data_IF_861917205832
#
_entry.id   IF_861917205832
#
_cell.length_a   1.000
_cell.length_b   1.000
_cell.length_c   1.000
_cell.angle_alpha   90.00
_cell.angle_beta   90.00
_cell.angle_gamma   90.00
#
_symmetry.space_group_name_H-M   'P 1'
#
loop_
_entity.id
_entity.type
_entity.pdbx_description
1 polymer ?
#
# COMPACT_ATOMS: atom_id res chain seq x y z
N UNK A 1 -18.65 -9.43 5.19
CA UNK A 1 -17.67 -9.89 4.17
C UNK A 1 -16.23 -9.54 4.44
N UNK A 2 -15.45 -10.42 4.86
CA UNK A 2 -13.87 -10.35 5.11
C UNK A 2 -13.27 -10.03 3.85
N UNK A 3 -11.78 -9.49 4.09
CA UNK A 3 -10.70 -8.96 3.62
C UNK A 3 -9.41 -10.72 3.80
N UNK A 4 -9.13 -11.70 3.08
CA UNK A 4 -7.75 -12.63 3.72
C UNK A 4 -6.62 -12.20 3.09
N UNK A 5 -5.91 -12.23 4.09
CA UNK A 5 -4.22 -12.10 3.40
C UNK A 5 -4.14 -13.02 4.40
N UNK A 6 -2.40 -13.51 4.30
CA UNK A 6 -1.52 -14.12 4.62
C UNK A 6 -0.38 -13.74 5.56
N UNK A 7 -0.05 -14.69 6.82
CA UNK A 7 0.83 -14.14 7.22
C UNK A 7 2.14 -14.93 7.18
N UNK A 8 3.25 -14.09 6.28
CA UNK A 8 4.44 -14.61 5.57
C UNK A 8 5.29 -14.79 6.93
N UNK A 9 5.71 -16.10 6.85
CA UNK A 9 7.13 -16.33 8.09
C UNK A 9 6.32 -16.34 9.67
N UNK A 10 5.03 -16.73 9.78
CA UNK A 10 4.14 -16.91 10.74
C UNK A 10 4.47 -15.11 11.48
N UNK A 11 4.63 -14.04 10.94
CA UNK A 11 4.25 -12.95 11.67
C UNK A 11 4.01 -11.59 10.67
N UNK A 12 4.26 -11.65 9.53
CA UNK A 12 4.93 -10.51 8.40
C UNK A 12 3.32 -10.58 7.51
N UNK A 13 2.02 -10.05 7.76
CA UNK A 13 0.73 -9.56 7.23
C UNK A 13 0.44 -9.15 5.78
N UNK A 14 0.76 -9.52 5.20
CA UNK A 14 0.09 -9.52 3.85
C UNK A 14 -1.30 -9.87 2.91
N UNK A 15 -1.57 -8.45 2.40
CA UNK A 15 -2.97 -8.53 1.37
C UNK A 15 -2.55 -8.45 0.19
N UNK A 16 -2.68 -9.26 -1.00
CA UNK A 16 -2.95 -8.90 -2.29
C UNK A 16 -4.38 -7.76 -2.42
N UNK A 17 -4.07 -6.57 -3.78
CA UNK A 17 -4.81 -5.91 -3.98
C UNK A 17 -4.77 -5.84 -5.22
N UNK A 18 -5.91 -5.01 -6.02
CA UNK A 18 -5.72 -4.53 -7.55
C UNK A 18 -6.18 -3.54 -7.46
N UNK A 19 -4.51 -2.82 -7.46
CA UNK A 19 -4.22 -0.97 -7.39
C UNK A 19 -4.90 -0.14 -8.71
N UNK A 20 -5.39 0.59 -8.84
CA UNK A 20 -5.97 1.47 -9.63
C UNK A 20 -5.74 2.93 -9.32
N UNK A 21 -5.19 3.34 -10.67
CA UNK A 21 -4.76 4.98 -10.28
C UNK A 21 -5.17 5.51 -11.92
N UNK A 22 -6.21 6.34 -11.94
CA UNK A 22 -6.74 6.91 -12.95
C UNK A 22 -5.99 8.01 -13.54
N UNK A 23 -5.48 8.57 -12.36
CA UNK A 23 -4.31 9.99 -12.70
C UNK A 23 -3.11 9.33 -13.44
N UNK A 24 -2.81 8.13 -13.18
CA UNK A 24 -1.45 7.71 -13.88
C UNK A 24 -1.71 6.50 -14.77
N UNK A 25 -3.15 6.47 -15.07
CA UNK A 25 -3.87 5.10 -16.65
C UNK A 25 -2.86 3.82 -15.66
N UNK A 26 -2.92 3.86 -14.24
CA UNK A 26 -2.02 2.36 -14.19
C UNK A 26 -3.04 1.27 -13.36
N UNK A 27 -3.38 0.50 -13.83
CA UNK A 27 -4.04 -1.35 -13.44
C UNK A 27 -3.02 -2.31 -12.98
N UNK A 28 -2.55 -2.52 -11.51
CA UNK A 28 -1.35 -3.32 -11.61
C UNK A 28 -2.04 -3.88 -10.23
N UNK A 29 -1.41 -5.28 -10.08
CA UNK A 29 -1.82 -6.53 -8.88
C UNK A 29 -0.36 -5.89 -8.19
N UNK A 30 -1.13 -5.49 -6.82
CA UNK A 30 -0.01 -5.05 -5.51
C UNK A 30 0.07 -6.31 -4.64
N UNK A 31 0.99 -6.70 -3.63
CA UNK A 31 1.35 -7.06 -2.53
C UNK A 31 1.27 -6.13 -1.55
N UNK A 32 0.45 -5.93 -0.26
CA UNK A 32 0.59 -4.84 0.58
C UNK A 32 0.82 -5.79 1.60
N UNK A 33 1.95 -4.70 2.84
CA UNK A 33 1.98 -5.42 4.23
C UNK A 33 0.76 -4.58 4.90
N UNK A 34 -0.30 -5.31 6.22
CA UNK A 34 -0.93 -4.80 6.93
C UNK A 34 0.00 -3.95 7.84
N UNK A 35 -0.39 -2.35 7.72
CA UNK A 35 0.78 -1.78 8.59
C UNK A 35 -0.03 -0.87 9.56
N UNK A 36 -0.81 -0.76 10.62
CA UNK A 36 -1.07 0.03 11.83
C UNK A 36 -0.47 1.03 12.03
N UNK A 37 1.14 1.28 11.59
CA UNK A 37 2.21 2.02 12.27
C UNK A 37 1.91 3.33 10.79
N UNK A 38 1.47 3.04 9.96
CA UNK A 38 1.54 4.16 8.58
C UNK A 38 0.07 4.77 8.33
N UNK A 39 0.22 6.01 8.47
CA UNK A 39 -0.61 6.90 8.02
C UNK A 39 -1.65 6.52 7.37
N UNK A 40 -0.97 6.90 6.20
CA UNK A 40 -1.24 6.98 4.75
C UNK A 40 -0.54 5.54 3.65
N UNK A 41 -1.54 4.55 3.23
CA UNK A 41 -1.35 3.97 2.22
C UNK A 41 0.10 4.12 1.52
N UNK A 42 1.26 3.49 1.33
CA UNK A 42 2.25 4.17 0.73
C UNK A 42 2.45 2.95 -0.54
N UNK A 43 2.97 3.39 -1.56
CA UNK A 43 3.63 2.73 -2.60
C UNK A 43 4.84 2.83 -2.74
N UNK A 44 5.48 1.47 -2.47
CA UNK A 44 7.15 2.05 -2.13
C UNK A 44 7.91 1.57 -3.78
N UNK A 45 9.30 2.48 -4.02
CA UNK A 45 9.32 2.61 -5.08
C UNK A 45 9.91 1.01 -6.02
N UNK A 46 9.87 -0.09 -5.36
CA UNK A 46 10.15 -0.83 -6.20
C UNK A 46 8.53 -1.59 -6.90
N UNK A 47 7.66 -0.97 -6.50
CA UNK A 47 6.69 -1.49 -6.97
C UNK A 47 5.85 -0.15 -8.20
N UNK A 48 6.43 0.88 -7.34
CA UNK A 48 6.20 2.19 -8.43
C UNK A 48 6.97 2.32 -9.54
N UNK A 49 8.30 1.44 -9.66
CA UNK A 49 9.12 1.36 -10.70
C UNK A 49 8.92 -0.04 -11.73
N UNK A 50 8.54 -0.65 -10.93
CA UNK A 50 7.28 -2.15 -11.64
C UNK A 50 6.28 -1.20 -12.53
N UNK A 51 5.53 -0.42 -12.15
CA UNK A 51 4.44 -0.08 -12.26
C UNK A 51 4.46 1.17 -13.44
N UNK A 52 5.66 1.42 -13.46
CA UNK A 52 6.19 3.05 -14.22
C UNK A 52 5.67 4.15 -14.06
N UNK A 53 5.68 4.59 -12.93
CA UNK A 53 4.54 5.94 -12.43
C UNK A 53 5.65 6.93 -13.16
N UNK A 54 4.68 7.62 -13.37
CA UNK A 54 4.89 9.08 -14.40
C UNK A 54 5.42 10.24 -13.33
N UNK A 55 6.43 10.47 -12.24
CA UNK A 55 6.15 11.34 -11.00
C UNK A 55 5.80 12.79 -11.67
N UNK A 56 5.62 13.72 -12.58
CA UNK A 56 5.32 14.39 -12.80
C UNK A 56 4.25 14.43 -12.86
N UNK A 57 3.04 13.63 -13.13
CA UNK A 57 1.84 13.63 -13.57
C UNK A 57 1.27 13.75 -11.73
N UNK A 58 2.12 13.84 -10.31
CA UNK A 58 2.07 13.78 -8.95
C UNK A 58 2.26 15.16 -8.67
N UNK A 59 2.00 15.58 -7.22
CA UNK A 59 2.31 16.77 -6.72
C UNK A 59 3.18 15.52 -5.73
N UNK A 60 4.63 16.53 -5.60
CA UNK A 60 5.37 16.28 -5.01
C UNK A 60 5.14 16.65 -3.33
N UNK A 61 5.42 16.40 -2.58
CA UNK A 61 5.39 16.62 -0.82
C UNK A 61 6.87 16.92 -0.16
N UNK A 62 7.26 17.19 0.58
CA UNK A 62 8.39 17.08 1.64
C UNK A 62 8.81 15.43 1.69
N UNK A 63 10.39 16.01 1.88
CA UNK A 63 11.36 14.44 1.44
C UNK A 63 10.67 14.18 3.01
N UNK A 64 10.91 12.41 2.72
CA UNK A 64 10.80 11.93 4.06
C UNK A 64 12.28 11.11 4.29
N UNK A 65 12.65 11.19 5.60
CA UNK A 65 13.73 10.50 6.16
C UNK A 65 13.48 9.08 6.57
N UNK A 66 14.10 8.10 6.22
CA UNK A 66 13.50 6.50 6.71
C UNK A 66 14.42 5.58 6.61
N UNK A 67 14.43 4.53 6.90
CA UNK A 67 15.72 3.41 7.52
C UNK A 67 16.17 3.12 6.19
N UNK A 68 15.98 3.57 5.13
CA UNK A 68 16.25 3.35 3.60
C UNK A 68 17.15 4.58 3.34
N UNK A 69 17.43 5.80 4.20
CA UNK A 69 17.65 6.91 3.56
C UNK A 69 16.62 8.06 3.40
N UNK A 70 17.36 8.67 1.97
CA UNK A 70 16.11 9.89 1.91
C UNK A 70 15.45 9.06 0.86
N UNK A 71 13.74 9.71 0.79
CA UNK A 71 13.01 9.25 -0.02
C UNK A 71 12.47 10.52 -0.81
N UNK A 72 11.62 10.64 -1.96
CA UNK A 72 10.88 11.65 -2.49
C UNK A 72 9.58 11.28 -1.73
N UNK A 73 8.77 12.07 -1.92
CA UNK A 73 7.22 11.81 -1.57
C UNK A 73 6.51 11.98 -2.71
N UNK A 74 5.49 11.44 -3.35
CA UNK A 74 4.56 12.11 -4.12
C UNK A 74 3.59 11.38 -3.92
N UNK A 75 2.37 12.14 -4.10
CA UNK A 75 1.01 11.28 -3.81
C UNK A 75 -0.08 12.48 -5.19
N UNK A 76 -1.10 11.11 -4.96
CA UNK A 76 -2.22 11.04 -6.26
C UNK A 76 -3.57 11.49 -5.61
N UNK A 77 -4.35 12.13 -5.93
CA UNK A 77 -5.18 12.59 -5.07
C UNK A 77 -6.49 11.57 -4.76
N UNK A 78 -6.36 10.70 -5.57
CA UNK A 78 -7.11 9.50 -5.28
C UNK A 78 -6.93 8.08 -6.06
N UNK A 79 -6.62 6.70 -5.62
CA UNK A 79 -6.71 5.98 -6.34
C UNK A 79 -7.52 4.41 -5.71
N UNK A 80 -7.90 3.46 -5.99
CA UNK A 80 -8.51 2.47 -5.71
C UNK A 80 -7.91 1.43 -5.23
N UNK A 81 -8.15 0.50 -4.31
CA UNK A 81 -7.59 -0.74 -4.09
C UNK A 81 -8.97 -1.60 -4.32
N UNK A 82 -8.81 -2.72 -4.93
CA UNK A 82 -9.42 -3.80 -5.16
C UNK A 82 -9.28 -5.19 -4.52
N UNK A 83 -10.20 -5.57 -3.69
CA UNK A 83 -9.79 -6.86 -2.76
C UNK A 83 -10.40 -7.80 -3.20
N UNK A 84 -9.99 -9.01 -3.07
CA UNK A 84 -11.01 -10.44 -3.31
C UNK A 84 -11.64 -10.74 -4.51
N UNK A 85 -10.99 -10.65 -5.34
CA UNK A 85 -11.21 -10.61 -6.65
C UNK A 85 -12.33 -9.35 -7.27
N UNK A 86 -12.35 -8.54 -6.96
CA UNK A 86 -13.01 -7.38 -6.56
C UNK A 86 -14.34 -7.52 -5.57
N UNK A 87 -14.71 -8.10 -5.10
CA UNK A 87 -15.80 -8.20 -3.86
C UNK A 87 -15.39 -6.61 -3.39
N UNK A 88 -14.30 -5.94 -2.45
CA UNK A 88 -14.18 -5.10 -1.77
C UNK A 88 -13.50 -4.33 -2.66
N UNK A 89 -13.82 -2.73 -2.63
CA UNK A 89 -13.25 -1.75 -3.01
C UNK A 89 -13.02 -0.68 -2.09
N UNK A 90 -12.11 -0.05 -2.10
CA UNK A 90 -11.73 1.28 -1.05
C UNK A 90 -11.49 2.35 -1.99
N UNK A 91 -11.49 3.46 -1.66
CA UNK A 91 -10.49 4.56 -2.31
C UNK A 91 -9.63 5.12 -1.55
N UNK A 92 -8.38 5.36 -1.78
CA UNK A 92 -7.09 5.93 -1.04
C UNK A 92 -6.94 7.22 -1.20
N UNK A 93 -7.46 8.16 -0.35
CA UNK A 93 -7.32 9.88 -0.85
C UNK A 93 -6.12 9.86 0.25
N UNK A 94 -5.33 10.66 0.07
CA UNK A 94 -4.70 10.12 -1.03
C UNK A 94 -3.83 9.21 -1.17
N UNK A 95 -2.78 8.85 -2.05
CA UNK A 95 -2.17 7.69 -2.27
C UNK A 95 -0.70 7.94 -1.98
N UNK A 96 0.23 7.76 -1.36
CA UNK A 96 1.44 8.24 -0.98
C UNK A 96 2.23 7.21 -2.22
N UNK A 97 3.51 7.78 -2.43
CA UNK A 97 4.22 7.27 -4.13
C UNK A 97 5.74 7.56 -3.12
N UNK A 98 6.38 6.68 -3.19
CA UNK A 98 7.91 6.97 -2.47
C UNK A 98 8.93 6.54 -3.33
N UNK A 99 9.99 7.38 -4.17
CA UNK A 99 10.97 7.33 -4.84
C UNK A 99 12.34 7.43 -3.78
N UNK A 100 13.10 6.31 -3.91
CA UNK A 100 14.27 6.33 -3.12
C UNK A 100 15.34 6.92 -3.94
N UNK A 101 16.18 7.55 -3.89
CA UNK A 101 17.43 8.19 -4.44
C UNK A 101 18.73 7.70 -4.63
N UNK A 102 18.56 6.99 -3.51
CA UNK A 102 19.90 6.13 -3.17
C UNK A 102 19.79 5.24 -2.75
N UNK A 103 19.31 4.22 -3.84
CA UNK A 103 19.03 2.72 -3.41
C UNK A 103 20.61 2.28 -4.12
N UNK A 104 21.39 1.48 -2.93
CA UNK A 104 22.65 0.64 -3.26
C UNK A 104 22.88 -0.83 -2.65
N UNK A 105 21.75 -1.33 -2.36
CA UNK A 105 21.54 -3.04 -2.07
C UNK A 105 20.18 -2.92 -2.56
N UNK A 106 20.54 -4.37 -3.22
CA UNK A 106 19.69 -5.07 -3.85
C UNK A 106 17.93 -5.42 -2.55
N UNK A 107 18.15 -5.51 -1.48
CA UNK A 107 17.51 -5.31 -0.15
C UNK A 107 16.24 -4.09 0.09
N UNK A 108 17.05 -3.24 -0.05
CA UNK A 108 15.85 -1.75 -0.45
C UNK A 108 15.36 -1.80 -1.45
N UNK A 109 15.58 -2.13 -2.48
CA UNK A 109 14.47 -2.33 -3.81
C UNK A 109 13.43 -3.24 -3.29
N UNK A 110 13.37 -4.16 -2.60
CA UNK A 110 12.37 -4.97 -2.14
C UNK A 110 11.47 -4.57 -0.78
N UNK A 111 11.57 -3.71 -0.74
CA UNK A 111 10.97 -2.68 0.57
C UNK A 111 8.98 -3.43 0.04
N UNK A 112 8.42 -3.62 0.71
CA UNK A 112 6.97 -3.66 0.23
C UNK A 112 6.07 -2.16 0.25
N UNK A 113 5.15 -2.11 -0.13
CA UNK A 113 4.01 -1.37 -0.09
C UNK A 113 2.95 -1.57 1.37
N UNK A 114 2.49 0.04 1.48
CA UNK A 114 2.16 -0.16 3.19
C UNK A 114 1.09 -0.08 2.74
N UNK A 115 -0.14 -0.64 3.39
CA UNK A 115 -1.62 -0.23 3.95
C UNK A 115 -1.54 -0.11 5.16
N UNK A 116 -1.83 1.53 4.85
CA UNK A 116 -2.12 2.37 6.23
C UNK A 116 -3.33 2.49 6.68
N UNK A 117 -3.72 3.42 7.86
CA UNK A 117 -4.43 3.08 8.81
C UNK A 117 -5.57 3.90 8.11
N UNK A 118 -5.43 4.88 7.13
CA UNK A 118 -6.31 5.50 5.96
C UNK A 118 -7.56 4.57 6.15
N UNK A 119 -6.68 3.04 5.61
CA UNK A 119 -7.57 2.23 4.94
C UNK A 119 -8.33 1.27 6.27
N UNK A 120 -7.42 0.77 7.18
CA UNK A 120 -7.33 0.31 8.27
C UNK A 120 -8.49 0.21 9.26
N UNK A 121 -8.67 1.62 9.54
CA UNK A 121 -9.07 2.33 10.50
C UNK A 121 -11.31 1.81 10.16
N UNK A 122 -11.13 1.42 9.01
CA UNK A 122 -12.36 0.87 8.76
C UNK A 122 -12.97 -0.57 8.69
N UNK A 123 -11.76 -0.93 9.06
CA UNK A 123 -11.96 -2.38 9.21
C UNK A 123 -11.15 -3.32 10.93
N UNK A 124 -11.72 -4.29 11.41
CA UNK A 124 -11.77 -4.92 12.62
C UNK A 124 -10.75 -5.87 11.54
N UNK A 125 -9.48 -6.06 12.23
CA UNK A 125 -7.90 -6.80 12.27
C UNK A 125 -8.20 -7.71 13.09
N UNK A 126 -8.37 -9.01 12.82
CA UNK A 126 -8.00 -10.48 13.64
C UNK A 126 -6.92 -11.33 12.71
N UNK A 127 -6.26 -11.71 13.32
CA UNK A 127 -4.89 -12.96 13.01
C UNK A 127 -5.47 -13.95 13.32
N UNK A 128 -5.43 -14.91 13.05
CA UNK A 128 -5.09 -17.00 12.76
C UNK A 128 -3.85 -17.56 12.70
N UNK A 129 -3.41 -18.25 12.77
CA UNK A 129 -2.28 -19.48 12.87
C UNK A 129 -1.48 -18.84 11.11
N UNK A 130 -1.89 -18.75 10.44
CA UNK A 130 -1.64 -18.49 9.05
C UNK A 130 -2.42 -17.00 8.12
N UNK A 131 -3.19 -16.39 8.74
CA UNK A 131 -4.16 -15.14 7.71
C UNK A 131 -4.06 -14.55 8.84
N UNK A 132 -3.83 -13.12 8.18
CA UNK A 132 -4.67 -12.14 8.49
C UNK A 132 -6.12 -11.77 7.82
N UNK A 133 -7.03 -11.48 8.65
CA UNK A 133 -8.60 -10.99 8.19
C UNK A 133 -9.23 -9.78 8.76
N UNK A 134 -8.99 -8.68 7.49
CA UNK A 134 -9.57 -7.76 7.69
C UNK A 134 -11.34 -7.75 7.60
N UNK A 135 -12.43 -7.29 8.73
CA UNK A 135 -13.63 -7.44 8.45
C UNK A 135 -14.09 -6.22 8.48
N UNK A 136 -14.89 -5.81 7.82
CA UNK A 136 -15.96 -4.71 7.66
C UNK A 136 -16.69 -4.40 8.85
N UNK A 137 -16.62 -3.19 9.90
CA UNK A 137 -16.90 -2.84 11.19
C UNK A 137 -18.72 -3.20 10.43
N UNK A 138 -19.79 -3.59 11.26
CA UNK A 138 -21.43 -3.55 11.44
C UNK A 138 -21.92 -2.18 12.14
N UNK A 139 -21.69 -0.73 11.31
CA UNK A 139 -22.19 0.43 11.77
C UNK A 139 -24.02 -0.41 12.40
N UNK A 140 -23.84 0.41 13.41
CA UNK A 140 -25.03 -0.11 13.96
C UNK A 140 -25.44 1.41 14.23
#
# INVERSE_FOLDING_TARGET
MSIEGRLVSGWLPFIYAKFICDQLDIVKDILLVVDTGTAITTINEFDARQMKIDYSKLTRKQDSLGIGGSAETYVADSCHLYFGEGIESVDVKPTKFLRQLNVHSADQERYPSLLGMDVLKNYKISFTESKVILDKESKN
#
